data_IF_207789489775
#
_entry.id   IF_207789489775
#
_cell.length_a   1.000
_cell.length_b   1.000
_cell.length_c   1.000
_cell.angle_alpha   90.00
_cell.angle_beta   90.00
_cell.angle_gamma   90.00
#
_symmetry.space_group_name_H-M   'P 1'
#
loop_
_entity.id
_entity.type
_entity.pdbx_description
1 polymer ?
#
# COMPACT_ATOMS: atom_id res chain seq x y z
N UNK A 1 -32.67 62.74 25.21
CA UNK A 1 -33.85 60.92 25.84
C UNK A 1 -32.66 59.91 25.94
N UNK A 2 -32.96 59.13 27.12
CA UNK A 2 -32.19 57.84 27.74
C UNK A 2 -31.60 57.13 26.91
N UNK A 3 -30.58 57.04 26.94
CA UNK A 3 -29.02 56.69 28.01
C UNK A 3 -29.88 55.25 28.60
N UNK A 4 -28.73 54.16 27.96
CA UNK A 4 -28.29 53.09 29.31
C UNK A 4 -27.06 52.72 29.14
N UNK A 5 -26.20 52.94 29.51
CA UNK A 5 -24.62 52.48 29.49
C UNK A 5 -24.55 50.82 30.31
N UNK A 6 -23.97 49.74 29.91
CA UNK A 6 -24.01 48.04 30.53
C UNK A 6 -22.73 48.54 30.98
N UNK A 7 -22.16 47.71 32.19
CA UNK A 7 -20.66 48.05 32.46
C UNK A 7 -20.32 46.34 32.00
N UNK A 8 -18.81 46.38 31.94
CA UNK A 8 -18.23 45.14 31.70
C UNK A 8 -17.36 45.29 33.30
N UNK A 9 -18.35 44.03 34.09
CA UNK A 9 -17.30 43.63 34.89
C UNK A 9 -16.13 42.70 34.97
N UNK A 10 -14.83 42.99 35.14
CA UNK A 10 -13.71 42.73 35.36
C UNK A 10 -13.65 41.82 36.43
N UNK A 11 -13.80 40.33 36.91
CA UNK A 11 -13.34 39.40 37.83
C UNK A 11 -12.06 39.04 37.82
N UNK A 12 -10.91 39.81 38.84
CA UNK A 12 -9.92 39.62 38.38
C UNK A 12 -9.58 38.46 39.92
N UNK A 13 -8.91 37.34 39.14
CA UNK A 13 -9.14 36.50 40.61
C UNK A 13 -7.31 36.35 40.69
N UNK A 14 -7.04 36.38 41.88
CA UNK A 14 -5.50 35.80 42.60
C UNK A 14 -5.45 34.99 42.53
N UNK A 15 -4.26 34.77 41.94
CA UNK A 15 -3.53 33.19 42.37
C UNK A 15 -1.88 33.57 42.49
N UNK A 16 -1.51 33.87 43.28
CA UNK A 16 -0.18 34.06 43.85
C UNK A 16 0.59 32.13 43.93
N UNK A 17 1.57 31.61 42.97
CA UNK A 17 1.98 30.52 43.05
C UNK A 17 2.72 30.48 41.89
N UNK A 18 4.32 30.20 41.14
CA UNK A 18 4.65 30.30 39.99
C UNK A 18 4.00 28.44 39.72
N UNK A 19 3.35 28.27 38.72
CA UNK A 19 3.65 26.80 38.54
C UNK A 19 3.19 26.59 36.46
N UNK A 20 4.07 26.88 35.52
CA UNK A 20 3.54 26.90 34.44
C UNK A 20 2.84 26.32 33.87
N UNK A 21 1.62 27.04 33.83
CA UNK A 21 0.10 25.77 32.95
C UNK A 21 0.42 25.57 31.60
N UNK A 22 1.26 24.11 31.00
CA UNK A 22 1.13 23.88 29.89
C UNK A 22 -0.13 23.50 28.93
N UNK A 23 -0.66 24.86 28.56
CA UNK A 23 -2.11 24.47 27.83
C UNK A 23 -1.90 22.89 27.14
N UNK A 24 -2.76 22.37 27.43
CA UNK A 24 -2.74 21.11 26.59
C UNK A 24 -4.07 21.33 25.50
N UNK A 25 -3.51 21.78 24.46
CA UNK A 25 -4.31 22.10 23.45
C UNK A 25 -5.01 20.81 23.16
N UNK A 26 -6.37 20.51 23.68
CA UNK A 26 -7.20 19.27 23.23
C UNK A 26 -7.96 19.58 21.98
N UNK A 27 -6.97 19.30 20.63
CA UNK A 27 -7.43 19.26 19.22
C UNK A 27 -8.90 17.97 19.15
N UNK A 28 -9.97 18.59 19.67
CA UNK A 28 -10.84 17.98 18.97
C UNK A 28 -10.88 17.25 17.62
N UNK A 29 -10.96 16.21 17.31
CA UNK A 29 -11.24 15.78 15.58
C UNK A 29 -12.75 16.42 15.15
N UNK A 30 -12.77 17.56 13.72
CA UNK A 30 -13.63 17.73 13.62
C UNK A 30 -14.97 16.96 13.40
N UNK A 31 -15.93 17.04 14.33
CA UNK A 31 -16.78 15.98 14.05
C UNK A 31 -17.94 16.17 13.01
N UNK A 32 -17.22 17.18 12.16
CA UNK A 32 -17.71 17.59 10.88
C UNK A 32 -17.64 16.78 9.73
N UNK A 33 -15.93 16.24 9.55
CA UNK A 33 -15.55 15.12 8.68
C UNK A 33 -16.26 13.73 8.62
N UNK A 34 -16.69 13.18 10.01
CA UNK A 34 -17.30 11.71 10.16
C UNK A 34 -18.46 12.38 9.67
N UNK A 35 -19.43 13.37 9.72
CA UNK A 35 -20.47 12.82 9.30
C UNK A 35 -21.36 13.01 7.82
N UNK A 36 -20.26 13.42 7.24
CA UNK A 36 -19.96 13.21 5.54
C UNK A 36 -19.82 11.95 5.15
N UNK A 37 -18.81 11.08 5.81
CA UNK A 37 -18.77 9.55 5.12
C UNK A 37 -19.60 8.99 5.29
N UNK A 38 -20.27 8.83 6.54
CA UNK A 38 -21.77 8.46 7.17
C UNK A 38 -22.80 8.43 5.80
N UNK A 39 -22.88 9.68 5.29
CA UNK A 39 -24.10 9.88 4.24
C UNK A 39 -23.39 9.25 3.08
N UNK A 40 -22.06 8.41 2.49
CA UNK A 40 -22.03 7.90 1.52
C UNK A 40 -21.96 6.51 1.47
N UNK A 41 -22.07 6.21 2.61
CA UNK A 41 -22.09 4.82 2.98
C UNK A 41 -22.80 3.44 2.54
N UNK A 42 -23.87 3.78 1.71
CA UNK A 42 -25.06 2.82 1.31
C UNK A 42 -25.19 1.84 -0.74
N UNK A 43 -24.62 2.88 -0.92
CA UNK A 43 -24.75 2.19 -2.25
C UNK A 43 -23.09 1.33 -2.89
N UNK A 44 -23.16 0.16 -3.53
CA UNK A 44 -21.69 0.04 -3.63
C UNK A 44 -21.14 0.80 -4.49
N UNK A 45 -19.53 0.42 -4.69
CA UNK A 45 -18.93 1.41 -5.19
C UNK A 45 -17.85 0.64 -5.76
N UNK A 46 -16.53 1.22 -6.66
CA UNK A 46 -15.28 0.21 -7.05
C UNK A 46 -14.51 -0.33 -5.68
N UNK A 47 -14.19 -0.86 -6.03
CA UNK A 47 -12.64 -1.65 -5.43
C UNK A 47 -11.66 -0.52 -5.72
N UNK A 48 -11.34 0.26 -4.25
CA UNK A 48 -10.24 0.95 -4.10
C UNK A 48 -8.97 0.10 -4.30
N UNK A 49 -7.58 0.60 -4.94
CA UNK A 49 -6.60 0.06 -4.91
C UNK A 49 -5.58 1.12 -4.65
N UNK A 50 -4.74 1.72 -3.90
CA UNK A 50 -4.06 1.98 -3.69
C UNK A 50 -2.29 1.78 -3.25
N UNK A 51 -1.46 2.83 -4.42
CA UNK A 51 -0.62 2.70 -4.86
C UNK A 51 0.29 3.63 -4.50
N UNK A 52 1.88 3.47 -4.05
CA UNK A 52 2.68 4.66 -3.73
C UNK A 52 3.35 5.09 -4.61
N UNK A 53 2.98 4.84 -6.06
CA UNK A 53 3.58 4.96 -7.38
C UNK A 53 2.78 4.69 -8.02
N UNK A 54 3.72 4.15 -8.80
CA UNK A 54 3.18 3.40 -10.37
C UNK A 54 3.19 1.79 -10.27
N UNK A 55 3.80 1.19 -9.44
CA UNK A 55 4.20 -0.03 -9.42
C UNK A 55 2.64 -1.23 -9.20
N UNK A 56 1.98 -0.46 -8.27
CA UNK A 56 0.56 -1.42 -7.96
C UNK A 56 -0.08 -1.51 -9.20
N UNK A 57 -0.08 -0.75 -10.26
CA UNK A 57 -0.55 -1.64 -11.66
C UNK A 57 -0.05 -2.51 -12.06
N UNK A 58 0.98 -3.11 -11.44
CA UNK A 58 1.21 -4.52 -11.50
C UNK A 58 0.06 -5.61 -11.06
N UNK A 59 0.25 -5.29 -9.98
CA UNK A 59 -1.13 -6.04 -9.29
C UNK A 59 -2.98 -5.76 -9.69
N UNK A 60 -2.79 -4.30 -9.86
CA UNK A 60 -4.05 -4.17 -10.77
C UNK A 60 -4.20 -4.87 -12.27
N UNK A 61 -3.07 -5.04 -12.94
CA UNK A 61 -3.10 -5.58 -14.13
C UNK A 61 -3.47 -7.11 -13.47
N UNK A 62 -3.06 -8.09 -12.78
CA UNK A 62 -3.51 -9.67 -12.54
C UNK A 62 -5.08 -9.30 -11.64
N UNK A 63 -5.81 -8.42 -10.94
CA UNK A 63 -6.54 -8.22 -10.52
C UNK A 63 -7.92 -7.99 -11.74
N UNK A 64 -7.73 -7.18 -12.71
CA UNK A 64 -8.35 -7.20 -13.52
C UNK A 64 -8.43 -8.31 -14.77
N UNK A 65 -7.08 -9.13 -14.71
CA UNK A 65 -7.61 -10.41 -15.25
C UNK A 65 -8.03 -11.50 -14.74
N UNK A 66 -8.01 -11.33 -13.53
CA UNK A 66 -8.84 -12.68 -12.58
C UNK A 66 -10.31 -12.35 -12.69
N UNK A 67 -10.49 -11.02 -11.90
CA UNK A 67 -11.24 -10.64 -11.71
C UNK A 67 -12.50 -9.68 -12.69
N UNK A 68 -12.24 -9.65 -14.05
CA UNK A 68 -12.74 -8.60 -14.88
C UNK A 68 -13.83 -8.04 -14.45
N UNK A 69 -14.65 -8.52 -14.20
CA UNK A 69 -16.17 -7.90 -13.74
C UNK A 69 -16.15 -6.95 -12.93
N UNK A 70 -15.36 -6.53 -11.72
CA UNK A 70 -15.48 -6.09 -10.70
C UNK A 70 -15.38 -4.12 -11.36
N UNK A 71 -15.41 -3.47 -10.48
CA UNK A 71 -15.19 -2.06 -11.29
C UNK A 71 -13.82 -1.50 -10.23
N UNK A 72 -12.67 -0.99 -10.29
CA UNK A 72 -11.95 0.04 -9.92
C UNK A 72 -11.10 1.03 -9.80
N UNK A 73 -11.52 1.43 -8.91
CA UNK A 73 -10.82 2.78 -8.81
C UNK A 73 -9.15 2.82 -8.39
N UNK A 74 -8.29 2.89 -8.94
CA UNK A 74 -6.58 3.25 -8.77
C UNK A 74 -6.18 4.45 -8.45
N UNK A 75 -5.51 4.27 -7.23
CA UNK A 75 -5.33 5.90 -6.54
C UNK A 75 -3.69 5.11 -6.79
N UNK A 76 -2.71 6.46 -7.46
CA UNK A 76 -1.09 6.88 -7.31
C UNK A 76 -0.66 7.53 -6.53
N UNK A 77 -0.09 7.91 -5.27
CA UNK A 77 0.17 8.89 -4.69
C UNK A 77 2.43 9.16 -5.63
N UNK A 78 2.13 9.79 -6.36
CA UNK A 78 3.32 9.70 -7.31
C UNK A 78 3.97 11.36 -6.90
N UNK A 79 3.20 12.06 -6.84
CA UNK A 79 3.61 13.35 -6.28
C UNK A 79 4.95 13.22 -5.01
N UNK A 80 4.37 12.00 -4.25
CA UNK A 80 5.21 11.88 -2.85
C UNK A 80 6.04 10.08 -2.70
N UNK A 81 5.75 10.16 -3.86
CA UNK A 81 6.97 8.94 -3.99
C UNK A 81 8.59 9.74 -3.81
N UNK A 82 9.07 8.63 -3.91
CA UNK A 82 9.12 6.84 -2.97
C UNK A 82 8.62 6.93 -1.71
N UNK A 83 8.21 5.97 -1.26
CA UNK A 83 7.73 5.36 -0.21
C UNK A 83 8.94 4.92 0.53
N UNK A 84 9.40 4.08 -0.02
CA UNK A 84 10.32 2.72 0.36
C UNK A 84 11.71 3.46 1.50
N UNK A 85 12.08 4.64 1.30
CA UNK A 85 13.03 4.72 2.55
C UNK A 85 12.68 5.43 3.46
N UNK A 86 11.21 6.22 3.20
CA UNK A 86 10.19 7.24 4.40
C UNK A 86 9.97 6.41 5.65
N UNK A 87 10.09 7.64 6.56
CA UNK A 87 9.83 6.45 7.94
C UNK A 87 8.47 6.18 7.99
N UNK A 88 7.68 5.38 8.95
CA UNK A 88 6.63 4.52 9.44
C UNK A 88 5.26 5.62 9.61
N UNK A 89 5.83 6.76 10.10
CA UNK A 89 4.76 7.90 10.86
C UNK A 89 4.75 8.53 9.30
N UNK A 90 5.11 8.88 8.50
CA UNK A 90 5.52 9.22 6.82
C UNK A 90 4.12 8.94 6.18
N UNK A 91 4.90 7.51 5.99
CA UNK A 91 3.60 6.46 5.19
C UNK A 91 2.48 6.40 5.25
N UNK A 92 2.25 5.67 7.03
CA UNK A 92 1.06 5.92 7.69
C UNK A 92 0.21 7.07 7.43
N UNK A 93 0.62 8.32 7.48
CA UNK A 93 -0.54 9.15 7.50
C UNK A 93 -0.52 9.79 6.00
N UNK A 94 0.09 9.55 5.03
CA UNK A 94 -0.27 9.27 3.52
C UNK A 94 -1.04 8.47 3.10
N UNK A 95 -0.90 6.95 3.85
CA UNK A 95 -1.64 6.21 3.19
C UNK A 95 -3.01 6.29 3.70
N UNK A 96 -3.39 6.68 5.33
CA UNK A 96 -4.29 7.27 5.89
C UNK A 96 -5.46 8.33 4.95
N UNK A 97 -4.21 9.19 4.17
CA UNK A 97 -5.09 10.56 3.39
C UNK A 97 -5.65 9.72 2.51
N UNK A 98 -5.05 8.82 1.73
CA UNK A 98 -5.44 8.03 0.49
C UNK A 98 -6.73 7.12 0.81
N UNK A 99 -6.64 6.33 1.81
CA UNK A 99 -7.71 5.69 2.10
C UNK A 99 -9.17 6.17 2.18
N UNK A 100 -8.87 7.17 3.24
CA UNK A 100 -9.94 8.36 3.55
C UNK A 100 -10.17 8.54 2.47
N UNK A 101 -9.73 9.11 1.24
CA UNK A 101 -9.62 9.94 0.09
C UNK A 101 -11.11 8.55 -1.12
N UNK A 102 -10.37 7.35 -0.99
CA UNK A 102 -10.84 6.38 -1.73
C UNK A 102 -12.46 5.69 -0.82
N UNK A 103 -11.96 6.19 0.30
CA UNK A 103 -13.84 5.66 0.96
C UNK A 103 -14.64 7.27 0.86
N UNK A 104 -13.87 8.56 0.73
CA UNK A 104 -15.27 9.32 0.27
C UNK A 104 -16.02 8.97 -1.33
N UNK A 105 -15.20 8.17 -2.30
CA UNK A 105 -15.19 8.39 -3.18
C UNK A 105 -16.28 7.27 -3.46
N UNK A 106 -16.90 6.27 -2.42
CA UNK A 106 -17.87 5.32 -2.80
C UNK A 106 -16.76 3.79 -2.54
N UNK A 107 -15.64 3.54 -2.20
CA UNK A 107 -15.11 2.60 -1.93
C UNK A 107 -15.03 1.63 -0.75
N UNK A 108 -15.70 0.48 -0.56
CA UNK A 108 -16.23 -0.06 0.61
C UNK A 108 -15.00 -1.21 0.87
N UNK A 109 -14.57 -1.91 -0.20
CA UNK A 109 -13.08 -2.32 -0.11
C UNK A 109 -11.81 -1.39 -0.99
N UNK A 110 -10.74 -1.34 -0.07
CA UNK A 110 -9.27 -0.99 -0.57
C UNK A 110 -8.61 -1.65 -0.48
N UNK A 111 -7.40 -2.03 -1.71
CA UNK A 111 -7.08 -2.95 -1.49
C UNK A 111 -5.12 -1.71 -1.48
N UNK A 112 -4.00 -2.08 -0.36
CA UNK A 112 -2.89 -1.85 -0.49
C UNK A 112 -1.54 -2.16 -1.57
N UNK A 113 -2.29 -1.65 -2.43
CA UNK A 113 -1.24 -2.69 -3.92
C UNK A 113 0.09 -1.97 -3.56
N UNK A 114 1.39 -1.49 -2.41
CA UNK A 114 2.41 -1.15 -2.52
C UNK A 114 3.13 -2.30 -1.35
N UNK A 115 4.08 -3.09 -1.10
CA UNK A 115 4.48 -3.49 -0.22
C UNK A 115 5.01 -2.64 0.68
N UNK A 116 5.59 -1.44 0.23
CA UNK A 116 6.37 -0.56 2.00
C UNK A 116 4.88 -0.09 2.24
N UNK A 117 3.84 0.33 1.95
CA UNK A 117 2.41 0.53 2.66
C UNK A 117 1.57 -0.13 3.52
N UNK A 118 1.90 -1.61 2.91
CA UNK A 118 1.18 -3.01 3.58
C UNK A 118 1.98 -2.94 4.52
N UNK A 119 3.15 -3.14 4.73
CA UNK A 119 4.19 -3.52 5.41
C UNK A 119 4.22 -2.38 7.01
N UNK A 120 3.97 -1.17 6.60
CA UNK A 120 4.39 0.28 7.27
C UNK A 120 2.68 0.51 8.04
N UNK A 121 1.53 0.85 7.12
CA UNK A 121 0.56 1.43 7.51
C UNK A 121 -0.39 0.62 7.70
N UNK A 122 -0.70 -0.85 6.96
CA UNK A 122 -2.01 -1.42 7.34
C UNK A 122 -2.54 -1.43 8.84
N UNK A 123 -1.68 -2.13 9.45
CA UNK A 123 -2.37 -2.59 10.75
C UNK A 123 -2.71 -1.25 11.59
N UNK A 124 -1.93 -0.25 11.57
CA UNK A 124 -2.39 0.59 12.00
C UNK A 124 -3.49 1.51 11.60
N UNK A 125 -3.78 1.23 10.32
CA UNK A 125 -5.20 1.76 9.85
C UNK A 125 -6.69 0.48 10.25
N UNK A 126 -6.08 -0.61 10.30
CA UNK A 126 -6.83 -1.80 10.58
C UNK A 126 -7.49 -1.50 12.02
N UNK A 127 -6.07 -1.57 12.83
CA UNK A 127 -6.67 -0.84 14.35
C UNK A 127 -7.18 0.14 15.18
N UNK A 128 -6.73 1.11 14.32
CA UNK A 128 -7.29 2.79 14.74
C UNK A 128 -7.69 3.11 14.30
N UNK A 129 -7.69 3.28 12.93
CA UNK A 129 -8.29 4.49 12.01
C UNK A 129 -10.20 3.83 11.72
N UNK A 130 -10.16 2.44 11.09
CA UNK A 130 -10.89 1.63 10.65
C UNK A 130 -12.13 1.78 11.66
N UNK A 131 -11.96 1.54 12.46
CA UNK A 131 -13.38 1.41 13.84
C UNK A 131 -13.95 2.61 13.94
N UNK A 132 -13.22 3.68 13.57
CA UNK A 132 -13.73 5.18 14.24
C UNK A 132 -14.48 5.83 12.53
N UNK A 133 -13.45 5.16 11.09
CA UNK A 133 -13.73 5.67 10.21
C UNK A 133 -15.21 5.44 10.26
N UNK A 134 -15.38 3.84 9.70
CA UNK A 134 -16.20 3.11 9.07
C UNK A 134 -16.22 1.70 9.18
N UNK A 135 -16.74 1.16 10.06
CA UNK A 135 -16.29 -0.29 10.79
C UNK A 135 -17.00 -1.24 9.66
N UNK A 136 -17.77 -1.15 8.72
CA UNK A 136 -18.16 -1.98 7.81
C UNK A 136 -17.45 -1.96 6.48
N UNK A 137 -16.42 -0.75 6.35
CA UNK A 137 -15.14 -0.99 5.46
C UNK A 137 -14.12 -2.29 5.13
N UNK A 138 -13.12 -1.80 4.72
CA UNK A 138 -12.21 -3.37 4.72
C UNK A 138 -10.78 -2.57 4.04
N UNK A 139 -9.96 -2.28 4.71
CA UNK A 139 -8.08 -2.49 3.91
C UNK A 139 -7.73 -3.83 4.01
N UNK A 140 -7.48 -4.12 2.76
CA UNK A 140 -6.24 -5.27 2.59
C UNK A 140 -4.84 -5.12 2.08
N UNK A 141 -4.13 -5.84 2.35
CA UNK A 141 -2.59 -5.48 1.98
C UNK A 141 -2.58 -6.70 1.43
N UNK A 142 -0.95 -6.31 0.24
CA UNK A 142 -1.26 -7.88 -0.59
C UNK A 142 0.70 -8.90 0.13
N UNK A 143 0.88 -8.38 0.94
CA UNK A 143 1.74 -9.50 1.91
C UNK A 143 0.95 -10.46 2.59
N UNK A 144 0.28 -10.53 3.34
CA UNK A 144 -0.09 -11.95 3.33
C UNK A 144 -0.88 -12.76 2.37
N UNK A 145 -1.51 -12.44 1.65
CA UNK A 145 -1.68 -13.51 0.35
C UNK A 145 -0.43 -13.91 -0.30
N UNK A 146 0.80 -13.40 -0.26
CA UNK A 146 2.03 -13.55 -0.87
C UNK A 146 2.56 -14.87 0.53
N UNK A 147 2.46 -14.49 1.64
CA UNK A 147 2.91 -15.45 3.04
C UNK A 147 2.17 -16.68 3.05
N UNK A 148 1.00 -16.64 2.86
CA UNK A 148 -0.27 -18.01 2.50
C UNK A 148 0.13 -18.85 1.76
N UNK A 149 0.91 -18.78 0.28
CA UNK A 149 1.18 -19.60 -0.97
C UNK A 149 2.80 -20.12 -0.57
N UNK A 150 3.41 -19.11 -0.04
CA UNK A 150 4.75 -19.70 -0.02
C UNK A 150 5.10 -21.22 0.57
N UNK A 151 4.38 -21.68 1.57
CA UNK A 151 4.36 -23.02 2.16
C UNK A 151 4.31 -24.25 1.37
N UNK A 152 3.70 -23.37 0.28
CA UNK A 152 3.11 -24.89 -0.78
C UNK A 152 4.47 -24.53 -1.79
N UNK A 153 4.92 -23.43 -1.81
CA UNK A 153 5.87 -23.45 -3.16
C UNK A 153 7.35 -23.88 -2.79
N UNK A 154 7.79 -23.54 -1.37
CA UNK A 154 9.29 -23.69 -0.76
C UNK A 154 8.92 -25.45 -0.38
N UNK A 155 10.54 -26.28 -0.90
CA UNK A 155 10.34 -27.38 -0.35
C UNK A 155 11.69 -27.31 0.47
N UNK A 156 12.59 -26.60 0.44
CA UNK A 156 14.14 -26.26 1.22
C UNK A 156 13.47 -25.74 2.65
N UNK A 157 12.48 -25.14 2.43
CA UNK A 157 12.13 -24.17 3.97
C UNK A 157 12.68 -22.73 4.24
N UNK A 158 13.86 -22.51 2.76
CA UNK A 158 14.16 -21.52 3.17
C UNK A 158 14.25 -20.77 2.29
N UNK A 159 13.30 -19.59 2.42
CA UNK A 159 12.71 -18.09 1.46
C UNK A 159 13.67 -17.27 1.59
N UNK A 160 13.65 -16.38 0.47
CA UNK A 160 14.53 -15.30 0.55
C UNK A 160 13.07 -14.16 -0.25
N UNK A 161 13.87 -13.25 0.20
CA UNK A 161 12.36 -11.75 0.15
C UNK A 161 13.67 -10.68 -0.51
N UNK A 162 13.39 -10.13 -2.14
CA UNK A 162 13.85 -9.18 -2.68
C UNK A 162 12.91 -7.75 -2.80
N UNK A 163 13.20 -6.68 -1.68
CA UNK A 163 12.28 -5.39 -1.35
C UNK A 163 12.94 -4.26 -0.94
N UNK A 164 12.17 -3.76 -0.80
CA UNK A 164 12.18 -1.95 -0.67
C UNK A 164 13.39 -2.35 0.84
N UNK A 165 14.21 -1.29 1.25
CA UNK A 165 14.71 -0.95 2.19
C UNK A 165 13.80 -1.22 3.38
N UNK A 166 12.25 -0.02 3.53
CA UNK A 166 11.49 -0.46 4.68
C UNK A 166 10.90 -1.45 4.68
N UNK A 167 10.07 -2.00 3.16
CA UNK A 167 9.77 -3.64 3.64
C UNK A 167 10.53 -4.21 4.42
N UNK A 168 12.02 -4.53 4.29
CA UNK A 168 12.33 -5.03 4.59
C UNK A 168 13.08 -5.07 6.30
N UNK A 169 12.91 -3.41 6.62
CA UNK A 169 13.04 -3.45 7.92
C UNK A 169 11.83 -3.27 8.76
N UNK A 170 10.80 -3.83 7.85
CA UNK A 170 9.26 -3.55 8.98
C UNK A 170 9.27 -5.01 9.36
N UNK A 171 10.02 -6.13 9.36
CA UNK A 171 9.98 -7.97 9.36
C UNK A 171 8.71 -8.38 9.00
N UNK A 172 7.75 -7.25 7.98
CA UNK A 172 6.36 -7.70 7.88
C UNK A 172 6.00 -9.27 7.38
N UNK A 173 7.26 -9.60 6.39
CA UNK A 173 7.21 -10.95 5.41
C UNK A 173 7.70 -11.95 6.47
N UNK A 174 8.69 -11.93 7.24
CA UNK A 174 9.42 -12.96 8.57
C UNK A 174 8.00 -12.75 9.57
N UNK A 175 7.09 -12.08 9.90
CA UNK A 175 6.09 -11.84 10.84
C UNK A 175 5.01 -12.71 10.68
N UNK A 176 4.51 -12.79 8.93
CA UNK A 176 3.20 -12.92 8.58
C UNK A 176 3.60 -14.85 8.10
N UNK A 177 4.84 -14.86 7.26
CA UNK A 177 5.50 -16.14 7.05
C UNK A 177 5.18 -16.97 8.72
N UNK A 178 6.05 -16.67 9.45
CA UNK A 178 6.24 -17.58 10.48
C UNK A 178 5.14 -17.20 11.43
N UNK A 179 4.03 -16.92 11.27
CA UNK A 179 2.45 -17.05 11.97
C UNK A 179 1.97 -18.36 11.19
N UNK A 180 2.20 -18.57 9.84
CA UNK A 180 1.83 -19.86 9.12
C UNK A 180 2.67 -20.88 9.16
N UNK A 181 3.87 -20.57 9.12
CA UNK A 181 4.89 -21.77 8.98
C UNK A 181 6.32 -21.09 9.30
N UNK A 182 6.17 -21.73 11.05
CA UNK A 182 6.99 -21.31 11.84
C UNK A 182 8.43 -21.90 11.75
N UNK A 183 8.50 -23.09 10.93
CA UNK A 183 9.65 -24.00 10.11
C UNK A 183 10.21 -23.01 9.22
N UNK A 184 10.08 -22.42 8.57
CA UNK A 184 10.35 -21.70 7.52
C UNK A 184 11.12 -20.62 8.11
N UNK A 185 12.30 -20.80 7.39
CA UNK A 185 13.65 -19.82 7.41
C UNK A 185 13.62 -18.39 6.54
N UNK A 186 13.39 -17.28 6.88
CA UNK A 186 13.08 -15.89 5.66
C UNK A 186 14.46 -15.25 6.19
N UNK A 187 15.06 -15.30 4.86
CA UNK A 187 16.15 -14.00 4.28
C UNK A 187 15.91 -12.69 3.89
N UNK A 188 15.76 -11.42 4.16
CA UNK A 188 15.80 -10.46 3.31
C UNK A 188 16.71 -9.69 2.88
N UNK A 189 16.87 -9.20 1.52
CA UNK A 189 17.82 -8.61 0.75
C UNK A 189 17.21 -6.74 0.60
N UNK A 190 17.36 -6.17 1.24
CA UNK A 190 16.81 -4.64 0.31
C UNK A 190 17.59 -4.59 -0.80
N UNK A 191 17.16 -3.96 -1.82
CA UNK A 191 17.04 -3.84 -3.38
C UNK A 191 16.77 -2.26 -3.51
N UNK A 192 17.37 -1.20 -2.71
CA UNK A 192 17.33 0.29 -3.20
C UNK A 192 17.34 0.73 -4.35
N UNK A 193 18.13 0.75 -5.40
CA UNK A 193 18.65 1.13 -6.28
C UNK A 193 17.33 0.52 -7.51
N UNK A 194 16.68 -0.78 -7.40
CA UNK A 194 15.17 -1.44 -8.26
C UNK A 194 14.32 -0.43 -8.82
N UNK A 195 13.32 -0.04 -7.57
CA UNK A 195 12.44 1.35 -7.97
C UNK A 195 12.92 2.20 -9.07
N UNK A 196 14.29 2.92 -8.25
CA UNK A 196 14.56 3.87 -9.23
C UNK A 196 14.99 3.46 -10.80
N UNK A 197 15.48 2.10 -10.88
CA UNK A 197 15.74 1.87 -12.37
C UNK A 197 14.66 1.86 -12.99
N UNK A 198 13.98 0.94 -12.59
CA UNK A 198 12.25 0.88 -13.06
C UNK A 198 11.56 2.02 -13.22
N UNK A 199 11.57 3.16 -12.55
CA UNK A 199 10.72 4.33 -12.64
C UNK A 199 11.78 5.38 -13.48
N UNK A 200 12.85 5.37 -14.00
CA UNK A 200 13.37 6.41 -14.81
C UNK A 200 13.70 5.20 -15.68
N UNK A 201 13.22 3.98 -16.35
CA UNK A 201 13.42 3.12 -17.51
C UNK A 201 14.82 2.42 -17.92
N UNK A 202 15.41 2.32 -16.85
CA UNK A 202 16.71 2.43 -17.13
C UNK A 202 16.79 0.53 -16.68
N UNK A 203 15.46 -0.32 -16.56
CA UNK A 203 15.71 -1.25 -16.13
C UNK A 203 16.34 -2.77 -17.09
N UNK A 204 16.56 -2.19 -17.74
CA UNK A 204 16.89 -2.75 -19.45
C UNK A 204 18.13 -2.69 -19.77
N UNK A 205 18.82 -1.76 -19.04
CA UNK A 205 20.45 -1.37 -19.58
C UNK A 205 21.43 -2.08 -18.31
N UNK A 206 22.64 -1.68 -18.77
CA UNK A 206 23.97 -3.22 -17.87
C UNK A 206 24.08 -2.35 -16.27
N UNK A 207 23.29 -1.31 -16.42
CA UNK A 207 23.10 -0.88 -14.65
C UNK A 207 22.14 -1.70 -13.85
N UNK A 208 21.33 -1.66 -14.33
CA UNK A 208 20.77 -2.76 -13.72
C UNK A 208 20.67 -3.88 -13.83
N UNK A 209 21.65 -4.76 -14.82
CA UNK A 209 22.42 -5.99 -14.34
C UNK A 209 22.89 -6.00 -13.31
N UNK A 210 24.30 -4.74 -13.48
CA UNK A 210 25.30 -4.79 -12.10
C UNK A 210 24.22 -4.62 -10.58
N UNK A 211 23.51 -3.85 -10.61
CA UNK A 211 22.22 -3.89 -9.01
C UNK A 211 21.39 -5.12 -8.94
N UNK A 212 20.83 -5.74 -10.08
CA UNK A 212 20.15 -7.05 -10.10
C UNK A 212 21.05 -7.77 -9.58
N UNK A 213 22.06 -8.26 -10.22
CA UNK A 213 23.26 -9.48 -10.08
C UNK A 213 23.68 -9.19 -8.42
N UNK A 214 24.30 -7.88 -7.88
CA UNK A 214 25.07 -7.88 -7.02
C UNK A 214 24.01 -8.01 -5.71
N UNK A 215 22.32 -8.77 -5.74
CA UNK A 215 21.84 -8.25 -4.95
C UNK A 215 21.14 -9.80 -4.86
N UNK A 216 20.98 -10.30 -5.57
CA UNK A 216 20.60 -11.69 -5.79
C UNK A 216 22.44 -12.68 -5.61
N UNK A 217 23.38 -12.20 -5.66
CA UNK A 217 24.27 -13.39 -5.08
C UNK A 217 24.58 -12.47 -3.62
N UNK A 218 24.09 -11.50 -2.90
CA UNK A 218 24.14 -11.16 -1.78
C UNK A 218 23.03 -12.03 -0.93
N UNK A 219 22.06 -11.62 -1.64
CA UNK A 219 21.26 -13.15 -0.76
C UNK A 219 21.42 -14.43 -0.65
N UNK A 220 21.62 -15.20 -1.79
CA UNK A 220 22.44 -16.41 -1.73
C UNK A 220 23.60 -16.98 -0.95
N UNK A 221 24.30 -15.66 -1.33
CA UNK A 221 25.61 -15.90 -0.01
C UNK A 221 25.12 -16.52 1.64
N UNK A 222 24.16 -15.30 1.68
CA UNK A 222 23.66 -15.45 3.22
C UNK A 222 22.92 -16.41 3.29
N UNK A 223 22.26 -16.98 2.91
CA UNK A 223 21.50 -18.34 2.78
C UNK A 223 21.39 -18.96 1.17
N UNK A 224 22.46 -20.10 1.53
CA UNK A 224 22.31 -21.20 -0.24
C UNK A 224 21.50 -21.80 0.00
N UNK A 225 21.18 -22.56 1.05
CA UNK A 225 19.44 -23.00 0.82
C UNK A 225 18.27 -22.25 0.41
N UNK A 226 17.94 -21.53 0.08
CA UNK A 226 17.18 -20.39 -0.61
C UNK A 226 16.81 -21.17 -2.04
N UNK A 227 15.07 -21.92 -1.73
CA UNK A 227 14.77 -22.53 -3.12
C UNK A 227 13.80 -21.40 -4.26
N UNK A 228 13.26 -20.43 -3.21
CA UNK A 228 12.03 -19.31 -3.51
C UNK A 228 12.63 -18.06 -2.55
N UNK A 229 12.34 -17.19 -4.12
CA UNK A 229 12.33 -15.54 -4.07
C UNK A 229 11.16 -15.07 -4.12
N UNK A 230 11.13 -14.28 -3.29
CA UNK A 230 9.42 -13.40 -3.55
C UNK A 230 10.01 -12.05 -3.45
N UNK A 231 9.33 -11.70 -4.58
CA UNK A 231 9.50 -10.16 -5.16
C UNK A 231 8.59 -9.34 -4.23
N UNK A 232 9.56 -8.78 -3.30
CA UNK A 232 8.65 -8.35 -2.10
C UNK A 232 8.55 -6.60 -2.52
N UNK A 233 8.08 -5.85 -3.87
CA UNK A 233 8.28 -4.95 -4.67
C UNK A 233 7.36 -5.16 -5.70
N UNK A 234 6.51 -4.16 -5.89
CA UNK A 234 5.23 -4.19 -7.57
C UNK A 234 5.80 -3.71 -8.28
N UNK A 235 7.13 -2.75 -8.52
CA UNK A 235 8.25 -2.69 -9.82
C UNK A 235 9.12 -3.75 -9.88
N UNK A 236 9.12 -4.93 -9.30
CA UNK A 236 10.41 -5.70 -9.55
C UNK A 236 10.21 -6.99 -11.08
N UNK A 237 8.46 -7.11 -11.22
CA UNK A 237 8.32 -8.03 -12.34
C UNK A 237 8.49 -7.35 -13.42
N UNK A 238 9.02 -5.94 -13.86
CA UNK A 238 9.61 -5.40 -14.51
C UNK A 238 10.96 -5.64 -14.86
N UNK A 239 11.84 -6.30 -13.63
CA UNK A 239 13.19 -6.71 -13.65
C UNK A 239 13.30 -8.34 -13.99
N UNK A 240 12.09 -8.65 -14.67
CA UNK A 240 12.12 -10.46 -13.53
C UNK A 240 12.90 -10.58 -14.77
N UNK A 241 13.02 -10.76 -16.11
CA UNK A 241 14.64 -11.18 -16.88
C UNK A 241 15.68 -11.26 -16.62
N UNK A 242 16.07 -9.80 -16.05
CA UNK A 242 17.69 -9.67 -15.06
C UNK A 242 17.26 -10.99 -13.82
N UNK A 243 16.32 -10.65 -12.95
CA UNK A 243 16.36 -11.53 -11.14
C UNK A 243 16.70 -12.94 -11.86
N UNK A 244 15.78 -13.18 -13.01
CA UNK A 244 15.56 -15.33 -13.66
C UNK A 244 17.64 -15.23 -14.04
N UNK A 245 18.02 -14.07 -15.09
CA UNK A 245 18.88 -14.32 -15.21
C UNK A 245 20.48 -14.64 -14.37
N UNK A 246 20.10 -13.92 -12.86
CA UNK A 246 21.21 -14.18 -12.25
C UNK A 246 20.50 -15.20 -10.87
N UNK A 247 19.10 -15.93 -11.02
CA UNK A 247 19.17 -16.49 -10.38
C UNK A 247 19.56 -17.85 -10.21
N UNK A 248 20.15 -18.37 -9.20
CA UNK A 248 20.71 -19.80 -9.23
C UNK A 248 19.52 -20.75 -10.15
N UNK A 249 20.14 -21.95 -11.10
CA UNK A 249 18.82 -22.87 -11.36
C UNK A 249 18.19 -23.47 -10.13
N UNK A 250 17.06 -23.79 -10.36
CA UNK A 250 15.96 -24.40 -9.59
C UNK A 250 15.60 -23.29 -8.27
N UNK A 251 16.11 -22.65 -8.14
CA UNK A 251 15.36 -21.54 -7.22
C UNK A 251 14.17 -20.81 -7.83
N UNK A 252 12.71 -20.65 -7.11
CA UNK A 252 11.87 -20.31 -8.14
C UNK A 252 11.47 -18.71 -7.40
N UNK A 253 11.42 -18.06 -8.36
CA UNK A 253 10.76 -16.31 -8.57
C UNK A 253 9.03 -16.49 -8.35
N UNK A 254 8.57 -15.90 -7.44
CA UNK A 254 7.60 -15.84 -6.66
C UNK A 254 6.72 -14.19 -6.97
N UNK A 255 6.53 -13.71 -8.00
CA UNK A 255 5.70 -12.52 -8.23
C UNK A 255 4.37 -12.77 -7.48
N UNK A 256 3.81 -11.50 -7.32
CA UNK A 256 2.91 -11.83 -6.04
C UNK A 256 1.26 -11.27 -6.75
N UNK A 257 0.96 -10.66 -7.86
CA UNK A 257 0.13 -10.25 -8.57
C UNK A 257 -1.38 -11.32 -8.85
N UNK A 258 -0.68 -12.50 -9.12
CA UNK A 258 -1.82 -13.75 -9.04
C UNK A 258 -1.98 -14.51 -7.75
N UNK A 259 -1.11 -14.15 -6.95
CA UNK A 259 -1.25 -14.73 -5.47
C UNK A 259 -2.26 -13.51 -4.63
N UNK A 260 -2.33 -12.69 -5.05
CA UNK A 260 -3.18 -11.10 -4.45
C UNK A 260 -4.34 -11.47 -5.34
N UNK A 261 -4.46 -11.83 -6.42
CA UNK A 261 -5.88 -11.53 -6.92
C UNK A 261 -6.48 -12.96 -6.91
N UNK A 262 -5.90 -14.20 -6.69
CA UNK A 262 -6.42 -15.14 -5.99
C UNK A 262 -7.01 -15.30 -4.71
N UNK A 263 -6.22 -14.70 -3.75
CA UNK A 263 -6.30 -14.39 -2.51
C UNK A 263 -8.12 -13.33 -2.38
N UNK A 264 -7.92 -12.72 -3.21
CA UNK A 264 -8.83 -11.49 -3.39
C UNK A 264 -10.21 -12.33 -3.81
N UNK A 265 -9.94 -12.95 -4.72
CA UNK A 265 -11.53 -14.13 -4.52
C UNK A 265 -11.64 -14.78 -4.12
N UNK A 266 -11.01 -15.78 -3.56
CA UNK A 266 -11.32 -16.29 -2.15
C UNK A 266 -11.85 -15.80 -0.71
N UNK A 267 -11.53 -14.49 -0.48
CA UNK A 267 -11.71 -13.51 0.14
C UNK A 267 -13.62 -12.86 0.05
N UNK A 268 -13.81 -12.92 -1.87
CA UNK A 268 -15.28 -12.57 -1.65
C UNK A 268 -16.26 -13.57 -1.51
N UNK A 269 -15.89 -14.81 -1.89
CA UNK A 269 -16.64 -15.93 -1.27
C UNK A 269 -16.71 -16.25 -0.08
N UNK A 270 -15.61 -16.02 0.83
CA UNK A 270 -15.90 -15.61 2.25
C UNK A 270 -16.60 -14.52 3.12
N UNK A 271 -16.34 -13.60 2.59
CA UNK A 271 -17.09 -12.39 3.03
C UNK A 271 -18.17 -11.69 1.53
N UNK A 272 -19.19 -12.49 1.48
CA UNK A 272 -20.36 -11.94 0.56
C UNK A 272 -20.86 -10.76 0.69
N UNK A 273 -20.77 -10.04 2.02
CA UNK A 273 -21.03 -8.91 2.37
C UNK A 273 -20.41 -7.42 2.12
N UNK A 274 -19.12 -7.80 2.07
CA UNK A 274 -18.12 -6.80 1.46
C UNK A 274 -18.08 -7.36 -0.12
N UNK A 275 -18.76 -8.11 -0.63
CA UNK A 275 -18.57 -8.60 -2.22
C UNK A 275 -19.49 -7.83 -2.49
N UNK A 276 -21.04 -7.71 -1.75
CA UNK A 276 -22.11 -7.08 -2.64
C UNK A 276 -21.93 -5.55 -2.74
N UNK A 277 -21.14 -4.88 -2.04
CA UNK A 277 -20.77 -3.76 -2.35
C UNK A 277 -19.80 -3.42 -3.08
N UNK A 278 -19.29 -4.36 -3.72
CA UNK A 278 -18.39 -3.62 -5.22
C UNK A 278 -19.21 -3.96 -6.18
N UNK A 279 -18.99 -2.61 -7.16
CA UNK A 279 -19.35 -2.72 -8.46
C UNK A 279 -19.07 -3.41 -9.23
N UNK A 280 -20.24 -4.14 -10.51
CA UNK A 280 -19.30 -4.94 -11.18
C UNK A 280 -19.67 -4.38 -12.96
N UNK A 281 -19.31 -3.75 -13.51
CA UNK A 281 -19.32 -3.19 -14.70
C UNK A 281 -18.08 -3.33 -15.71
N UNK A 282 -17.06 -3.71 -15.34
CA UNK A 282 -15.79 -3.80 -15.55
C UNK A 282 -14.70 -2.70 -15.85
N UNK A 283 -15.32 -1.55 -14.95
CA UNK A 283 -14.59 -0.69 -15.20
C UNK A 283 -13.17 -0.37 -14.43
N UNK A 284 -12.72 0.73 -15.31
CA UNK A 284 -11.41 0.87 -14.39
C UNK A 284 -11.28 2.41 -14.31
N UNK A 285 -10.61 3.15 -13.08
CA UNK A 285 -10.64 4.39 -13.11
C UNK A 285 -9.49 4.62 -12.59
N UNK A 286 -8.50 5.63 -13.05
CA UNK A 286 -7.03 5.74 -12.19
C UNK A 286 -7.11 7.57 -12.07
N UNK A 287 -6.26 7.58 -11.05
CA UNK A 287 -6.27 8.76 -10.38
C UNK A 287 -4.74 8.67 -9.45
N UNK A 288 -3.91 9.96 -9.94
CA UNK A 288 -3.17 10.22 -9.87
C UNK A 288 -2.50 11.83 -8.71
N UNK A 289 -1.71 11.78 -7.89
CA UNK A 289 -1.35 13.07 -7.25
C UNK A 289 -0.21 13.91 -7.98
N UNK A 290 0.50 13.66 -9.01
CA UNK A 290 1.22 14.18 -10.28
C UNK A 290 0.44 14.16 -11.47
N UNK A 291 1.47 15.00 -12.27
CA UNK A 291 1.09 15.01 -13.88
C UNK A 291 0.54 14.08 -14.39
N UNK A 292 -0.74 14.20 -15.19
CA UNK A 292 -1.15 13.37 -15.95
C UNK A 292 -0.86 12.68 -16.93
N UNK A 293 0.35 13.05 -17.59
CA UNK A 293 1.48 12.67 -18.61
C UNK A 293 2.33 11.98 -18.45
N UNK A 294 3.04 12.63 -17.25
CA UNK A 294 3.91 11.27 -16.88
C UNK A 294 3.09 10.00 -15.99
N UNK A 295 1.96 10.31 -15.92
CA UNK A 295 1.05 9.01 -15.41
C UNK A 295 0.86 7.77 -16.58
N UNK A 296 0.09 8.75 -17.31
CA UNK A 296 -0.46 8.23 -18.85
C UNK A 296 1.58 7.06 -19.22
N UNK A 297 2.16 8.06 -19.27
CA UNK A 297 3.53 6.86 -19.80
C UNK A 297 4.34 5.78 -19.08
N UNK A 298 4.28 6.01 -17.96
CA UNK A 298 4.63 4.94 -16.85
C UNK A 298 3.41 3.77 -16.79
N UNK A 299 2.12 4.06 -16.93
CA UNK A 299 1.14 3.31 -16.79
C UNK A 299 1.22 2.29 -18.50
N UNK A 300 1.70 3.28 -19.83
CA UNK A 300 1.62 2.41 -20.78
C UNK A 300 3.11 1.34 -20.35
N UNK A 301 4.06 1.44 -20.06
CA UNK A 301 4.99 0.78 -19.00
C UNK A 301 4.63 -0.70 -18.80
N UNK A 302 3.93 -0.26 -17.41
CA UNK A 302 3.30 -1.56 -15.98
C UNK A 302 2.29 -2.27 -16.87
N UNK A 303 0.71 -1.81 -17.94
CA UNK A 303 -0.15 -2.37 -18.31
C UNK A 303 -0.30 -2.49 -19.77
N UNK A 304 0.51 -2.10 -20.68
CA UNK A 304 0.89 -1.68 -21.72
C UNK A 304 -0.04 -1.43 -22.22
N UNK A 305 -0.88 -0.37 -21.74
CA UNK A 305 -2.17 -0.02 -22.73
C UNK A 305 -2.47 1.68 -21.83
N UNK A 306 -3.20 2.31 -22.79
CA UNK A 306 -3.33 4.01 -22.45
C UNK A 306 -4.25 4.12 -21.69
N UNK A 307 -4.09 4.62 -20.36
CA UNK A 307 -5.29 4.62 -19.91
C UNK A 307 -5.81 6.68 -19.28
N UNK A 308 -7.17 6.56 -19.46
CA UNK A 308 -7.22 8.18 -18.75
C UNK A 308 -7.31 8.19 -17.49
N UNK A 309 -6.66 9.28 -16.86
CA UNK A 309 -6.02 9.52 -15.66
C UNK A 309 -6.77 11.14 -15.23
N UNK A 310 -6.92 10.97 -14.05
CA UNK A 310 -7.66 12.22 -13.39
C UNK A 310 -6.31 13.06 -12.15
N UNK A 311 -6.16 14.14 -12.39
CA UNK A 311 -5.62 14.37 -11.33
C UNK A 311 -6.24 15.26 -10.02
N UNK A 312 -5.96 14.75 -8.86
CA UNK A 312 -6.20 14.46 -7.90
C UNK A 312 -5.51 14.97 -6.22
N UNK A 313 -5.53 15.99 -5.62
CA UNK A 313 -5.23 16.13 -4.34
C UNK A 313 -5.84 15.25 -3.25
N UNK A 314 -4.35 15.07 -2.55
CA UNK A 314 -4.51 14.45 -1.09
C UNK A 314 -4.42 15.12 -0.21
N UNK A 315 -5.44 15.79 0.94
CA UNK A 315 -5.70 16.98 1.99
C UNK A 315 -4.40 16.17 3.32
#
# INVERSE_FOLDING_TARGET
MCGRSGLISTAVCPCATGLICQQRICRQPSTYKISVLMQLSEKPGPIGVFDSGYGGLTILHQMRNILPHYDYLYLGDNARAPYGARSFDVVYQFTRQAVIKLFSMGCHLVILACNTVSAKALRSIQQNDLPSLDPNRRVLGIIRPTAECIGSITQSRHVGIVATEGTIKSESYVLEINKLFPDITVTGEPCPMWVPLVENNEYDGPGADYFVKKRIENLMIRDPQIDSIILGCTHYPLLLNKILKYTPRGVKIVPQGEYVSNSLKDYFVRHPDIEAKCTKNGLCHYLTTENTDKFRESAQLFLHERVDVENITLG
#
